data_IF_976195091108
#
_entry.id   IF_976195091108
#
_cell.length_a   1.000
_cell.length_b   1.000
_cell.length_c   1.000
_cell.angle_alpha   90.00
_cell.angle_beta   90.00
_cell.angle_gamma   90.00
#
_symmetry.space_group_name_H-M   'P 1'
#
loop_
_entity.id
_entity.type
_entity.pdbx_description
1 polymer ?
#
# COMPACT_ATOMS: atom_id res chain seq x y z
N UNK A 1 1.40 27.80 0.22
CA UNK A 1 2.37 27.02 -0.30
C UNK A 1 1.62 25.68 -0.21
N UNK A 2 0.89 25.09 -1.25
CA UNK A 2 0.71 23.51 -2.18
C UNK A 2 1.55 22.50 -1.79
N UNK A 3 1.82 22.02 -0.63
CA UNK A 3 2.43 20.66 -0.56
C UNK A 3 2.19 20.01 -1.81
N UNK A 4 3.23 20.10 -2.92
CA UNK A 4 2.68 19.45 -4.00
C UNK A 4 3.19 17.77 -3.66
N UNK A 5 2.34 16.94 -3.97
CA UNK A 5 2.79 15.58 -3.40
C UNK A 5 3.84 14.82 -4.86
N UNK A 6 4.67 13.34 -4.14
CA UNK A 6 5.38 13.00 -5.66
C UNK A 6 4.85 12.80 -6.35
N UNK A 7 3.80 12.48 -6.79
CA UNK A 7 2.53 12.09 -7.62
C UNK A 7 2.58 13.18 -8.37
N UNK A 8 1.93 14.44 -8.26
CA UNK A 8 1.70 15.45 -8.99
C UNK A 8 3.62 15.80 -9.11
N UNK A 9 4.34 15.61 -9.27
CA UNK A 9 5.57 16.39 -9.57
C UNK A 9 5.86 14.99 -10.69
N UNK A 10 5.39 14.07 -10.24
CA UNK A 10 5.68 13.05 -11.63
C UNK A 10 4.57 13.02 -12.74
N UNK A 11 3.29 13.42 -12.80
CA UNK A 11 2.51 13.89 -13.26
C UNK A 11 2.51 15.29 -14.84
N UNK A 12 2.99 15.78 -14.30
CA UNK A 12 4.03 17.26 -14.03
C UNK A 12 4.42 16.86 -15.28
N UNK A 13 5.87 16.36 -14.94
CA UNK A 13 6.98 15.54 -16.19
C UNK A 13 6.01 14.91 -17.44
N UNK A 14 5.35 13.85 -16.76
CA UNK A 14 5.20 13.22 -17.70
C UNK A 14 3.80 14.08 -18.63
N UNK A 15 2.83 15.54 -18.24
CA UNK A 15 2.57 16.27 -19.03
C UNK A 15 3.19 16.90 -19.84
N UNK A 16 4.41 17.36 -19.77
CA UNK A 16 5.28 18.21 -20.45
C UNK A 16 6.23 17.45 -21.26
N UNK A 17 5.87 15.78 -21.90
CA UNK A 17 6.76 15.28 -22.42
C UNK A 17 5.55 14.56 -23.01
N UNK A 18 4.71 14.28 -22.99
CA UNK A 18 3.60 13.10 -24.08
C UNK A 18 2.94 14.48 -24.73
N UNK A 19 2.47 13.98 -25.78
CA UNK A 19 1.45 14.63 -26.71
C UNK A 19 0.10 13.84 -26.72
N UNK A 20 0.33 12.76 -26.76
CA UNK A 20 -1.24 11.49 -26.82
C UNK A 20 -1.76 10.98 -25.65
N UNK A 21 -3.17 11.06 -25.79
CA UNK A 21 -3.93 9.81 -24.34
C UNK A 21 -3.09 8.90 -24.19
N UNK A 22 -3.08 7.82 -25.18
CA UNK A 22 -2.34 6.48 -25.46
C UNK A 22 -0.94 6.53 -24.66
N UNK A 23 0.08 7.70 -24.54
CA UNK A 23 1.14 7.62 -23.95
C UNK A 23 1.29 8.40 -23.10
N UNK A 24 0.63 9.65 -22.53
CA UNK A 24 0.22 10.18 -21.04
C UNK A 24 -0.44 9.03 -20.12
N UNK A 25 -1.26 8.09 -20.50
CA UNK A 25 -1.82 6.83 -19.83
C UNK A 25 -0.88 5.82 -19.11
N UNK A 26 -0.15 5.45 -20.13
CA UNK A 26 0.96 4.11 -20.28
C UNK A 26 1.95 4.93 -19.19
N UNK A 27 2.37 6.41 -19.16
CA UNK A 27 3.49 7.07 -18.21
C UNK A 27 2.96 7.65 -17.20
N UNK A 28 1.31 8.07 -17.24
CA UNK A 28 0.99 8.18 -15.82
C UNK A 28 0.74 6.78 -14.74
N UNK A 29 0.38 5.90 -15.59
CA UNK A 29 0.42 4.26 -14.85
C UNK A 29 1.44 3.97 -14.27
N UNK A 30 2.52 3.95 -15.07
CA UNK A 30 3.95 3.73 -14.15
C UNK A 30 4.60 4.60 -13.40
N UNK A 31 4.31 5.85 -13.43
CA UNK A 31 4.35 6.84 -12.34
C UNK A 31 3.19 6.28 -11.16
N UNK A 32 2.21 6.51 -11.25
CA UNK A 32 1.52 5.92 -10.05
C UNK A 32 2.27 4.18 -9.27
N UNK A 33 1.94 3.17 -9.92
CA UNK A 33 2.70 1.98 -9.82
C UNK A 33 4.14 2.68 -9.08
N UNK A 34 4.44 3.71 -9.25
CA UNK A 34 5.62 3.66 -8.84
C UNK A 34 5.87 4.80 -7.27
N UNK A 35 4.46 4.42 -6.74
CA UNK A 35 4.61 5.69 -5.62
C UNK A 35 3.57 4.57 -4.36
N UNK A 36 4.40 4.30 -3.59
CA UNK A 36 3.73 3.35 -2.34
C UNK A 36 3.66 4.85 -0.66
N UNK A 37 2.49 4.24 -0.06
CA UNK A 37 2.41 5.29 0.84
C UNK A 37 1.47 4.24 1.79
N UNK A 38 2.14 4.64 3.52
CA UNK A 38 1.84 3.53 4.45
C UNK A 38 1.58 4.81 5.38
N UNK A 39 0.03 4.90 6.28
CA UNK A 39 -0.64 5.56 7.32
C UNK A 39 -0.50 4.40 8.47
N UNK A 40 -0.42 5.23 9.49
CA UNK A 40 -1.59 4.69 10.93
C UNK A 40 -3.00 4.67 10.69
N UNK A 41 -3.80 5.24 10.69
CA UNK A 41 -4.76 5.71 10.50
C UNK A 41 -5.64 5.30 9.27
N UNK A 42 -6.77 4.97 9.33
CA UNK A 42 -7.22 4.10 7.47
C UNK A 42 -8.06 5.17 7.65
N UNK A 43 -8.26 6.41 7.96
CA UNK A 43 -8.99 7.28 7.12
C UNK A 43 -8.34 8.16 6.49
N UNK A 44 -6.95 8.16 6.98
CA UNK A 44 -5.73 8.83 6.39
C UNK A 44 -5.82 8.55 5.05
N UNK A 45 -5.29 7.00 4.79
CA UNK A 45 -5.34 5.97 4.00
C UNK A 45 -6.21 6.01 2.70
N UNK A 46 -7.67 6.99 3.40
CA UNK A 46 -8.90 6.86 2.19
C UNK A 46 -8.80 8.14 1.59
N UNK A 47 -8.41 9.12 2.44
CA UNK A 47 -8.32 10.20 1.82
C UNK A 47 -7.17 10.69 1.25
N UNK A 48 -5.95 9.98 1.40
CA UNK A 48 -4.74 9.67 0.51
C UNK A 48 -4.89 9.11 -0.74
N UNK A 49 -5.65 8.35 -1.14
CA UNK A 49 -6.22 7.48 -1.94
C UNK A 49 -6.99 8.36 -3.14
N UNK A 50 -8.15 8.91 -2.21
CA UNK A 50 -9.06 9.95 -2.88
C UNK A 50 -8.09 11.27 -3.73
N UNK A 51 -7.24 11.79 -2.84
CA UNK A 51 -6.55 12.56 -3.17
C UNK A 51 -5.37 12.67 -4.16
N UNK A 52 -4.81 11.04 -4.49
CA UNK A 52 -4.22 10.36 -5.46
C UNK A 52 -5.36 10.46 -6.86
N UNK A 53 -6.07 9.64 -6.92
CA UNK A 53 -7.18 9.56 -7.80
C UNK A 53 -7.22 11.11 -8.56
N UNK A 54 -7.98 12.45 -7.52
CA UNK A 54 -7.93 13.45 -8.55
C UNK A 54 -6.62 13.69 -8.80
N UNK A 55 -5.90 13.86 -8.36
CA UNK A 55 -4.55 14.41 -8.80
C UNK A 55 -4.48 14.04 -10.43
N UNK A 56 -4.58 12.47 -10.60
CA UNK A 56 -4.84 11.84 -12.13
C UNK A 56 -5.36 12.47 -13.16
N UNK A 57 -6.94 12.77 -12.40
CA UNK A 57 -7.84 12.73 -12.98
C UNK A 57 -7.70 14.84 -13.41
N UNK A 58 -7.03 15.68 -12.50
CA UNK A 58 -6.68 16.63 -12.62
C UNK A 58 -5.80 17.20 -13.82
N UNK A 59 -5.12 16.23 -13.49
CA UNK A 59 -3.31 16.63 -14.77
C UNK A 59 -3.65 16.05 -16.10
N UNK A 60 -4.75 15.18 -15.59
CA UNK A 60 -5.40 14.77 -17.46
C UNK A 60 -6.25 15.83 -18.27
N UNK A 61 -7.31 15.91 -17.41
CA UNK A 61 -8.32 17.30 -18.07
C UNK A 61 -7.29 18.29 -18.59
N UNK A 62 -6.57 19.09 -16.96
CA UNK A 62 -5.44 20.11 -17.67
C UNK A 62 -4.80 20.05 -18.99
N UNK A 63 -4.35 18.41 -19.39
CA UNK A 63 -3.63 18.14 -20.54
C UNK A 63 -4.34 18.79 -21.37
N UNK A 64 -5.48 17.96 -21.47
CA UNK A 64 -6.54 17.57 -22.55
C UNK A 64 -7.48 18.56 -23.00
N UNK A 65 -7.83 19.13 -21.92
CA UNK A 65 -9.76 19.26 -21.88
C UNK A 65 -10.65 18.44 -22.13
N UNK A 66 -10.34 16.86 -21.35
CA UNK A 66 -11.17 16.11 -21.77
C UNK A 66 -11.06 15.45 -20.20
N UNK A 67 -12.19 14.67 -19.75
CA UNK A 67 -12.61 13.73 -18.56
C UNK A 67 -11.70 12.77 -18.69
N UNK A 68 -11.35 12.09 -18.14
CA UNK A 68 -10.44 10.51 -17.90
C UNK A 68 -11.50 9.65 -17.78
N UNK A 69 -11.42 8.83 -18.78
CA UNK A 69 -12.76 7.58 -18.97
C UNK A 69 -13.04 6.58 -17.54
N UNK A 70 -14.41 6.31 -17.63
CA UNK A 70 -14.53 5.62 -15.89
C UNK A 70 -13.67 4.29 -15.73
N UNK A 71 -13.23 3.87 -17.14
CA UNK A 71 -12.44 2.51 -17.29
C UNK A 71 -10.78 2.95 -16.62
N UNK A 72 -10.17 4.03 -16.89
CA UNK A 72 -8.77 4.39 -16.76
C UNK A 72 -9.15 4.89 -15.10
N UNK A 73 -9.85 5.79 -14.92
CA UNK A 73 -9.92 6.03 -13.31
C UNK A 73 -9.84 4.43 -12.11
N UNK A 74 -11.48 3.63 -12.49
CA UNK A 74 -10.56 2.59 -12.00
C UNK A 74 -9.45 1.43 -12.31
N UNK A 75 -9.37 1.87 -13.49
CA UNK A 75 -7.71 1.22 -13.29
C UNK A 75 -6.63 1.94 -12.34
N UNK A 76 -6.55 3.01 -12.77
CA UNK A 76 -5.76 3.53 -11.33
C UNK A 76 -6.55 3.56 -10.12
N UNK A 77 -7.12 3.28 -9.47
CA UNK A 77 -7.87 3.27 -8.27
C UNK A 77 -7.07 1.89 -7.91
N UNK A 78 -7.44 0.97 -9.12
CA UNK A 78 -7.04 -0.27 -8.16
C UNK A 78 -5.24 -0.21 -8.00
N UNK A 79 -4.68 -0.03 -9.12
CA UNK A 79 -3.04 0.79 -8.40
C UNK A 79 -2.75 0.87 -7.22
N UNK A 80 -3.73 2.18 -7.11
CA UNK A 80 -3.66 3.17 -5.46
C UNK A 80 -4.23 2.55 -4.60
N UNK A 81 -4.95 1.36 -5.04
CA UNK A 81 -5.56 0.48 -3.60
C UNK A 81 -4.40 -0.59 -3.00
N UNK A 82 -3.46 -0.83 -4.21
CA UNK A 82 -2.46 -1.83 -3.86
C UNK A 82 -1.18 -1.08 -3.47
N UNK A 83 -0.86 0.20 -3.62
CA UNK A 83 0.07 1.03 -3.38
C UNK A 83 -0.13 1.73 -1.92
N UNK A 84 -1.16 2.24 -1.69
CA UNK A 84 -1.65 3.05 -0.17
C UNK A 84 -1.77 2.11 1.00
N UNK A 85 -1.38 1.65 1.87
CA UNK A 85 -1.65 0.63 2.73
C UNK A 85 -2.22 1.49 4.20
N UNK A 86 -3.09 0.91 5.04
CA UNK A 86 -3.04 1.30 6.73
C UNK A 86 -2.03 0.03 6.62
N UNK A 87 -0.53 0.52 7.89
CA UNK A 87 0.75 -0.13 8.13
C UNK A 87 1.26 0.86 9.23
N UNK A 88 1.32 0.10 10.66
CA UNK A 88 2.19 0.15 11.78
C UNK A 88 3.60 0.03 11.30
N UNK A 89 4.35 1.48 10.58
CA UNK A 89 5.62 1.86 10.58
C UNK A 89 6.60 1.02 10.97
N UNK A 90 6.32 0.60 12.60
CA UNK A 90 7.43 0.01 13.28
C UNK A 90 7.27 -1.34 13.19
N UNK A 91 6.18 -1.99 13.03
CA UNK A 91 5.76 -3.89 12.99
C UNK A 91 5.34 -4.40 11.43
N UNK A 92 5.62 -3.23 10.77
CA UNK A 92 4.91 -3.83 9.10
C UNK A 92 3.97 -4.71 9.19
N UNK A 93 2.66 -4.49 10.14
CA UNK A 93 1.83 -5.09 9.92
C UNK A 93 0.55 -4.41 10.09
N UNK A 94 -0.96 -4.43 9.89
CA UNK A 94 -2.23 -3.59 10.04
C UNK A 94 -1.56 -3.24 11.49
N UNK A 95 -2.42 -1.86 12.42
CA UNK A 95 -2.05 -1.12 13.31
C UNK A 95 -3.34 -2.52 14.02
N UNK A 96 -3.14 -2.66 15.56
CA UNK A 96 -3.95 -3.64 16.23
C UNK A 96 -4.51 -4.81 15.58
N UNK A 97 -3.37 -5.68 14.58
CA UNK A 97 -3.83 -6.45 14.02
C UNK A 97 -3.38 -8.19 15.04
N UNK A 98 -2.22 -7.85 15.61
CA UNK A 98 -1.25 -8.39 16.41
C UNK A 98 -2.55 -9.35 17.74
N UNK A 99 -2.32 -10.39 17.84
CA UNK A 99 -3.24 -11.04 18.96
C UNK A 99 -2.62 -11.97 19.97
N UNK A 100 -3.15 -12.06 20.63
CA UNK A 100 -2.90 -12.80 22.11
C UNK A 100 -3.22 -14.62 21.38
N UNK A 101 -3.13 -15.59 21.14
CA UNK A 101 -3.54 -16.68 21.04
C UNK A 101 -3.71 -17.62 22.13
N UNK A 102 -4.80 -17.82 22.13
CA UNK A 102 -5.43 -19.31 23.17
C UNK A 102 -4.79 -20.62 22.18
N UNK A 103 -4.03 -20.88 23.38
CA UNK A 103 -3.05 -22.36 23.01
C UNK A 103 -4.13 -23.32 23.75
N UNK A 104 -4.31 -24.37 23.46
CA UNK A 104 -5.17 -25.66 24.40
C UNK A 104 -3.87 -26.76 24.27
N UNK A 105 -4.14 -27.04 25.41
CA UNK A 105 -2.32 -27.21 25.94
C UNK A 105 -3.35 -28.62 26.73
N UNK A 106 -3.29 -30.21 25.78
CA UNK A 106 -3.69 -31.15 26.38
C UNK A 106 -2.93 -31.93 27.36
N UNK A 107 -2.51 -31.96 28.54
CA UNK A 107 -1.74 -33.04 28.92
C UNK A 107 -2.87 -34.28 29.45
N UNK A 108 -2.30 -35.87 29.58
CA UNK A 108 -2.84 -36.63 29.33
C UNK A 108 -3.99 -36.86 30.90
N UNK A 109 -3.65 -35.48 31.68
CA UNK A 109 -4.83 -35.60 32.73
C UNK A 109 -5.50 -34.19 33.01
N UNK A 110 -5.10 -33.21 32.18
CA UNK A 110 -5.33 -32.08 32.42
C UNK A 110 -5.81 -30.77 30.87
N UNK A 111 -6.87 -30.11 30.82
CA UNK A 111 -6.94 -28.89 29.77
C UNK A 111 -6.23 -28.07 30.33
N UNK A 112 -5.46 -26.92 29.86
CA UNK A 112 -5.31 -26.01 30.08
C UNK A 112 -4.98 -24.93 29.09
N UNK A 113 -5.98 -23.70 29.08
CA UNK A 113 -5.86 -22.53 27.68
C UNK A 113 -4.68 -21.93 28.65
N UNK A 114 -3.52 -21.87 27.44
CA UNK A 114 -2.23 -21.00 27.81
C UNK A 114 -2.38 -20.03 26.82
N UNK A 115 -2.29 -18.84 27.36
CA UNK A 115 -2.29 -17.23 26.89
C UNK A 115 -0.88 -17.49 26.24
N UNK A 116 -0.59 -17.09 24.62
CA UNK A 116 0.64 -16.80 24.08
C UNK A 116 0.45 -15.97 23.48
N UNK A 117 1.36 -14.62 23.85
CA UNK A 117 1.22 -13.19 23.31
C UNK A 117 2.01 -13.25 22.00
N UNK A 118 1.82 -12.58 20.67
CA UNK A 118 2.20 -12.07 20.17
C UNK A 118 3.88 -12.23 20.45
N UNK A 119 4.86 -13.12 19.51
CA UNK A 119 6.23 -13.83 19.56
C UNK A 119 6.78 -12.45 19.31
N UNK A 120 6.58 -12.01 17.89
CA UNK A 120 6.96 -10.19 17.18
C UNK A 120 7.26 -9.08 18.05
N UNK A 121 6.06 -8.91 19.10
CA UNK A 121 5.58 -7.68 19.60
C UNK A 121 6.52 -8.12 21.54
N UNK A 122 6.51 -9.25 21.79
CA UNK A 122 7.56 -9.78 23.15
C UNK A 122 9.27 -9.48 22.73
N UNK A 123 9.38 -9.72 21.49
CA UNK A 123 10.88 -10.07 20.99
C UNK A 123 11.34 -9.06 19.92
N UNK A 124 10.82 -8.16 20.09
CA UNK A 124 11.01 -7.17 19.16
C UNK A 124 11.86 -7.35 17.80
N UNK A 125 10.99 -8.89 17.13
CA UNK A 125 11.00 -9.45 16.02
C UNK A 125 10.31 -9.30 15.11
N UNK A 126 10.40 -8.38 14.06
CA UNK A 126 9.49 -7.53 13.22
C UNK A 126 8.69 -8.91 11.80
N UNK A 127 9.68 -9.86 11.52
CA UNK A 127 9.50 -11.07 10.93
C UNK A 127 8.26 -12.09 11.56
N UNK A 128 7.91 -12.11 12.99
CA UNK A 128 7.31 -12.73 13.64
C UNK A 128 6.13 -12.49 14.75
N UNK A 129 5.65 -11.36 13.92
CA UNK A 129 4.10 -10.81 14.52
C UNK A 129 3.16 -11.88 13.64
N UNK A 130 2.30 -12.16 14.82
CA UNK A 130 1.14 -12.60 14.09
C UNK A 130 -0.55 -11.83 13.86
N UNK A 131 0.05 -10.68 13.52
CA UNK A 131 -0.94 -9.59 12.90
C UNK A 131 -0.64 -9.85 11.31
N UNK A 132 -1.47 -8.90 10.54
CA UNK A 132 -1.68 -8.86 9.08
C UNK A 132 -0.86 -8.41 8.60
N UNK A 133 0.18 -8.86 7.92
CA UNK A 133 1.43 -8.45 7.47
C UNK A 133 1.15 -7.33 6.03
N UNK A 134 1.26 -5.95 6.39
CA UNK A 134 1.35 -5.15 4.59
C UNK A 134 2.01 -6.21 3.38
N UNK A 135 0.95 -6.60 2.68
CA UNK A 135 1.48 -7.25 1.30
C UNK A 135 1.56 -5.39 0.06
N UNK A 136 2.49 -5.38 -0.28
CA UNK A 136 2.36 -4.42 -1.97
C UNK A 136 2.47 -5.30 -3.22
N UNK A 137 2.27 -4.89 -4.30
CA UNK A 137 2.43 -5.37 -5.51
C UNK A 137 3.72 -4.88 -5.90
N UNK A 138 4.77 -5.66 -6.27
CA UNK A 138 5.49 -5.37 -7.20
C UNK A 138 4.79 -5.27 -8.50
N UNK A 139 4.74 -4.33 -9.82
CA UNK A 139 3.79 -3.88 -10.62
C UNK A 139 5.28 -3.89 -11.92
N UNK A 140 6.26 -4.88 -11.73
CA UNK A 140 7.13 -5.30 -13.22
C UNK A 140 6.77 -6.69 -12.72
N UNK A 141 6.91 -8.06 -11.93
CA UNK A 141 7.01 -9.05 -11.85
C UNK A 141 5.55 -9.13 -11.66
N UNK A 142 4.49 -8.56 -11.45
CA UNK A 142 3.42 -9.03 -10.61
C UNK A 142 3.01 -9.88 -9.74
N UNK A 143 4.12 -9.53 -8.82
CA UNK A 143 4.08 -10.50 -7.32
C UNK A 143 3.38 -9.63 -6.47
N UNK A 144 3.12 -10.41 -5.30
CA UNK A 144 2.75 -10.08 -3.90
C UNK A 144 3.32 -9.64 -2.99
N UNK A 145 4.24 -9.15 -2.53
CA UNK A 145 5.45 -9.14 -1.53
C UNK A 145 5.04 -8.62 -0.34
N UNK A 146 5.44 -9.21 0.51
CA UNK A 146 4.96 -8.88 2.23
C UNK A 146 6.42 -7.73 2.18
N UNK A 147 5.97 -6.45 2.96
CA UNK A 147 6.83 -5.20 2.70
C UNK A 147 7.81 -5.63 3.97
N UNK A 148 7.37 -5.93 4.99
CA UNK A 148 9.22 -6.73 5.93
C UNK A 148 9.79 -7.33 5.17
N UNK A 149 9.21 -8.66 4.39
CA UNK A 149 10.35 -9.38 3.67
C UNK A 149 11.34 -8.83 2.34
N UNK A 150 10.59 -7.38 2.13
CA UNK A 150 11.60 -5.94 1.27
C UNK A 150 12.40 -5.44 2.37
N UNK A 151 11.65 -5.21 3.17
CA UNK A 151 12.98 -4.44 3.99
C UNK A 151 14.31 -4.84 4.55
N UNK A 152 13.71 -6.16 5.20
CA UNK A 152 14.91 -7.30 5.52
C UNK A 152 15.57 -7.97 4.74
N UNK A 153 15.41 -8.06 3.48
CA UNK A 153 16.19 -8.64 1.92
C UNK A 153 15.90 -10.07 2.07
N UNK A 154 14.77 -10.54 2.57
CA UNK A 154 13.87 -11.94 2.82
C UNK A 154 13.55 -12.24 1.38
N UNK A 155 14.05 -12.60 0.30
CA UNK A 155 13.28 -13.13 -0.53
C UNK A 155 14.82 -13.53 -2.02
N UNK A 156 15.04 -14.57 -1.37
CA UNK A 156 15.80 -15.52 -2.38
C UNK A 156 14.69 -16.85 -2.65
#
# INVERSE_FOLDING_TARGET
MLFRSILDRKLRIVSENTDTHDDWLKWAYSSVQNVYGFDWQGDNVLIARENLLFTIAEHYEDKFNEKLETQDLVGFAKVIAWNIWQMDGLKYVIPNSCCTKEIIDEDLFERRIITKPCVGCTKCDNRKHNGIYCIIKDWETHRNIRFVDMVFGGGK
#
